data_IF_236218121777
#
_entry.id   IF_236218121777
#
_cell.length_a   1.000
_cell.length_b   1.000
_cell.length_c   1.000
_cell.angle_alpha   90.00
_cell.angle_beta   90.00
_cell.angle_gamma   90.00
#
_symmetry.space_group_name_H-M   'P 1'
#
loop_
_entity.id
_entity.type
_entity.pdbx_description
1 polymer ?
#
# COMPACT_ATOMS: atom_id res chain seq x y z
N UNK A 1 -24.21 43.13 -18.39
CA UNK A 1 -23.55 44.18 -17.68
C UNK A 1 -21.92 44.55 -18.18
N UNK A 2 -21.24 45.43 -18.64
CA UNK A 2 -19.85 45.57 -18.77
C UNK A 2 -19.27 46.38 -18.25
N UNK A 3 -19.04 45.87 -16.77
CA UNK A 3 -17.96 46.35 -16.24
C UNK A 3 -16.64 45.77 -16.53
N UNK A 4 -15.54 46.60 -16.46
CA UNK A 4 -14.24 45.72 -16.70
C UNK A 4 -13.86 44.91 -15.67
N UNK A 5 -14.16 44.90 -14.97
CA UNK A 5 -13.47 44.35 -13.43
C UNK A 5 -14.48 43.49 -12.57
N UNK A 6 -15.90 43.89 -12.84
CA UNK A 6 -17.02 43.41 -11.88
C UNK A 6 -18.09 42.13 -13.20
N UNK A 7 -17.70 40.85 -12.47
CA UNK A 7 -19.03 40.32 -12.92
C UNK A 7 -19.83 39.55 -12.05
N UNK A 8 -20.99 39.54 -12.50
CA UNK A 8 -22.12 39.09 -11.73
C UNK A 8 -22.55 37.55 -12.44
N UNK A 9 -23.05 36.96 -11.68
CA UNK A 9 -23.09 35.26 -12.04
C UNK A 9 -24.72 35.08 -11.92
N UNK A 10 -25.20 36.05 -10.72
CA UNK A 10 -26.39 35.49 -10.66
C UNK A 10 -27.70 36.64 -10.59
N UNK A 11 -27.21 37.79 -10.57
CA UNK A 11 -27.86 39.32 -11.29
C UNK A 11 -27.74 39.08 -12.92
N UNK A 12 -29.16 39.49 -13.45
CA UNK A 12 -29.21 39.28 -15.07
C UNK A 12 -29.05 40.30 -15.58
N UNK A 13 -28.40 40.91 -16.50
CA UNK A 13 -27.82 41.85 -17.31
C UNK A 13 -28.99 42.67 -17.71
N UNK A 14 -30.11 41.94 -17.73
CA UNK A 14 -31.31 42.52 -18.43
C UNK A 14 -32.68 42.87 -17.57
N UNK A 15 -32.26 43.19 -16.24
CA UNK A 15 -33.21 43.30 -14.81
C UNK A 15 -33.55 44.59 -15.11
N UNK A 16 -34.99 45.03 -15.24
CA UNK A 16 -35.61 46.33 -15.26
C UNK A 16 -36.27 46.60 -13.90
N UNK A 17 -36.21 45.86 -12.98
CA UNK A 17 -36.62 46.47 -11.75
C UNK A 17 -35.53 47.05 -10.79
N UNK A 18 -35.98 48.40 -10.34
CA UNK A 18 -35.19 49.19 -9.46
C UNK A 18 -35.10 48.39 -7.90
N UNK A 19 -34.01 48.54 -7.56
CA UNK A 19 -33.77 47.86 -6.07
C UNK A 19 -32.06 47.81 -5.89
N UNK A 20 -31.78 47.29 -4.45
CA UNK A 20 -30.37 47.00 -4.59
C UNK A 20 -30.29 44.98 -4.01
N UNK A 21 -29.61 44.88 -5.28
CA UNK A 21 -29.10 43.32 -5.03
C UNK A 21 -27.67 43.19 -5.22
N UNK A 22 -27.82 42.02 -4.07
CA UNK A 22 -26.50 41.86 -4.03
C UNK A 22 -26.60 39.87 -4.50
N UNK A 23 -24.64 39.67 -4.80
CA UNK A 23 -24.90 38.28 -5.43
C UNK A 23 -23.64 37.84 -3.73
N UNK A 24 -23.17 36.32 -3.42
CA UNK A 24 -22.68 36.40 -3.05
C UNK A 24 -21.58 35.36 -4.09
N UNK A 25 -20.25 35.95 -3.94
CA UNK A 25 -19.23 35.20 -4.56
C UNK A 25 -18.48 34.27 -3.94
N UNK A 26 -18.73 32.72 -4.21
CA UNK A 26 -17.80 32.02 -2.93
C UNK A 26 -16.74 31.47 -4.06
N UNK A 27 -16.41 31.81 -5.17
CA UNK A 27 -15.02 31.79 -5.79
C UNK A 27 -14.03 32.38 -5.40
N UNK A 28 -13.73 32.88 -4.71
CA UNK A 28 -12.91 33.28 -3.94
C UNK A 28 -12.38 32.85 -2.41
N UNK A 29 -13.54 32.19 -1.68
CA UNK A 29 -13.52 31.76 -0.42
C UNK A 29 -12.39 30.57 0.21
N UNK A 30 -12.45 29.79 -0.70
CA UNK A 30 -10.95 29.01 -0.52
C UNK A 30 -9.53 29.62 -1.05
N UNK A 31 -8.76 29.58 -0.14
CA UNK A 31 -7.73 30.42 -0.69
C UNK A 31 -6.03 29.45 -0.27
N UNK A 32 -6.40 28.34 0.28
CA UNK A 32 -5.63 27.08 0.98
C UNK A 32 -5.32 26.02 0.02
N UNK A 33 -4.19 25.46 0.07
CA UNK A 33 -4.40 24.12 -1.01
C UNK A 33 -4.96 23.29 -0.32
N UNK A 34 -5.29 21.89 -0.77
CA UNK A 34 -6.26 20.73 -0.54
C UNK A 34 -5.71 20.35 0.63
N UNK A 35 -6.09 19.69 1.66
CA UNK A 35 -5.60 18.91 2.82
C UNK A 35 -5.06 17.10 1.83
N UNK A 36 -4.32 16.59 2.28
CA UNK A 36 -3.84 15.48 1.72
C UNK A 36 -3.88 14.09 2.59
N UNK A 37 -5.27 13.80 3.23
CA UNK A 37 -5.35 12.69 3.62
C UNK A 37 -5.50 11.32 2.65
N UNK A 38 -4.70 10.61 2.92
CA UNK A 38 -4.19 9.12 2.26
C UNK A 38 -4.97 8.13 3.00
N UNK A 39 -5.81 7.81 1.66
CA UNK A 39 -6.93 6.80 2.21
C UNK A 39 -6.26 5.44 1.40
N UNK A 40 -6.35 4.19 2.25
CA UNK A 40 -5.38 2.75 1.64
C UNK A 40 -6.94 2.04 1.32
N UNK A 41 -6.69 1.48 -0.03
CA UNK A 41 -7.61 0.28 0.03
C UNK A 41 -6.37 -1.08 0.35
N UNK A 42 -7.55 -2.01 0.50
CA UNK A 42 -6.85 -3.52 0.55
C UNK A 42 -7.38 -3.99 -0.14
N UNK A 43 -7.02 -5.28 -0.73
CA UNK A 43 -7.84 -5.84 -1.86
C UNK A 43 -7.34 -7.05 -1.09
N UNK A 44 -8.13 -7.87 -0.41
CA UNK A 44 -7.92 -9.00 -0.40
C UNK A 44 -9.08 -10.52 -0.45
N UNK A 45 -9.00 -11.82 -0.06
CA UNK A 45 -9.95 -12.71 -0.17
C UNK A 45 -10.50 -12.81 1.01
N UNK A 46 -11.65 -12.80 0.75
CA UNK A 46 -12.78 -13.33 1.68
C UNK A 46 -12.95 -14.82 2.28
N UNK A 47 -13.22 -15.26 3.29
CA UNK A 47 -13.81 -16.51 3.44
C UNK A 47 -15.40 -16.86 2.98
N UNK A 48 -15.64 -18.38 2.74
CA UNK A 48 -17.17 -18.32 2.19
C UNK A 48 -18.09 -18.59 3.67
N UNK A 49 -17.94 -18.74 4.84
CA UNK A 49 -18.02 -18.60 6.17
C UNK A 49 -17.62 -17.34 6.83
N UNK A 50 -18.56 -16.31 6.78
CA UNK A 50 -18.39 -15.37 7.82
C UNK A 50 -19.60 -14.96 8.51
N UNK A 51 -18.81 -14.20 9.69
CA UNK A 51 -20.17 -13.77 10.89
C UNK A 51 -21.37 -12.33 10.46
N UNK A 52 -20.97 -11.87 9.03
CA UNK A 52 -21.43 -10.79 8.97
C UNK A 52 -21.50 -11.02 7.09
N UNK A 53 -22.37 -11.35 6.36
CA UNK A 53 -22.57 -11.91 5.16
C UNK A 53 -22.24 -10.88 3.91
N UNK A 54 -21.25 -9.79 4.25
CA UNK A 54 -20.71 -8.88 3.35
C UNK A 54 -20.63 -9.09 1.68
N UNK A 55 -21.09 -8.74 1.19
CA UNK A 55 -21.08 -9.38 -0.45
C UNK A 55 -19.46 -9.31 -1.06
N UNK A 56 -19.10 -10.25 -1.81
CA UNK A 56 -18.00 -10.07 -2.32
C UNK A 56 -17.86 -8.87 -3.27
N UNK A 57 -16.87 -8.43 -3.53
CA UNK A 57 -16.67 -7.30 -4.72
C UNK A 57 -17.50 -6.06 -4.36
N UNK A 58 -17.88 -5.30 -3.05
CA UNK A 58 -18.14 -4.38 -2.40
C UNK A 58 -16.87 -3.84 -1.26
N UNK A 59 -17.37 -2.33 -1.70
CA UNK A 59 -16.19 -1.22 -0.91
C UNK A 59 -16.92 -1.29 0.77
N UNK A 60 -16.13 -1.54 1.80
CA UNK A 60 -16.40 -1.46 2.62
C UNK A 60 -15.45 -0.85 4.04
N UNK A 61 -15.54 0.19 4.42
CA UNK A 61 -14.89 0.97 5.54
C UNK A 61 -15.13 0.53 6.90
N UNK A 62 -13.35 0.26 6.97
CA UNK A 62 -13.24 -0.84 8.10
C UNK A 62 -11.97 0.12 9.16
N UNK A 63 -12.73 -0.36 10.58
CA UNK A 63 -12.50 0.43 11.68
C UNK A 63 -11.54 0.01 12.72
N UNK A 64 -11.88 -1.26 12.41
CA UNK A 64 -11.21 -2.27 13.75
C UNK A 64 -10.43 -3.69 13.00
N UNK A 65 -9.72 -4.12 14.03
CA UNK A 65 -9.26 -5.91 12.87
C UNK A 65 -10.42 -6.49 13.29
N UNK A 66 -11.22 -6.59 14.32
CA UNK A 66 -12.29 -7.33 14.89
C UNK A 66 -13.47 -7.22 13.84
N UNK A 67 -14.05 -5.80 13.37
CA UNK A 67 -14.87 -5.60 12.25
C UNK A 67 -14.39 -6.60 10.99
N UNK A 68 -13.02 -6.20 10.89
CA UNK A 68 -12.60 -6.90 9.66
C UNK A 68 -12.66 -8.37 9.52
N UNK A 69 -12.50 -9.07 10.76
CA UNK A 69 -13.20 -10.92 11.12
C UNK A 69 -14.20 -11.01 11.08
N UNK A 70 -14.84 -10.53 11.89
CA UNK A 70 -16.49 -10.44 11.04
C UNK A 70 -16.77 -10.20 9.93
N UNK A 71 -16.77 -9.06 9.24
CA UNK A 71 -17.51 -9.36 7.58
C UNK A 71 -16.39 -10.17 6.64
N UNK A 72 -15.08 -10.96 6.69
CA UNK A 72 -14.49 -11.07 5.84
C UNK A 72 -13.70 -12.55 6.35
N UNK A 73 -14.05 -12.53 7.62
CA UNK A 73 -13.79 -14.02 7.93
C UNK A 73 -12.17 -14.16 9.12
N UNK A 74 -12.50 -14.76 10.21
CA UNK A 74 -11.21 -15.07 10.94
C UNK A 74 -10.76 -15.67 10.51
N UNK A 75 -8.63 -15.03 10.39
CA UNK A 75 -7.88 -15.62 9.62
C UNK A 75 -8.03 -15.42 8.14
N UNK A 76 -8.68 -14.75 7.90
CA UNK A 76 -8.75 -14.43 6.16
C UNK A 76 -7.60 -13.61 5.81
N UNK A 77 -7.12 -13.52 4.40
CA UNK A 77 -5.96 -12.83 3.84
C UNK A 77 -6.50 -11.05 4.41
N UNK A 78 -8.18 -10.75 3.93
CA UNK A 78 -8.35 -9.83 4.10
C UNK A 78 -8.36 -8.88 5.90
N UNK A 79 -8.73 -10.19 6.25
CA UNK A 79 -8.43 -9.88 8.29
C UNK A 79 -6.84 -9.70 8.09
N UNK A 80 -6.41 -10.24 7.80
CA UNK A 80 -4.71 -10.28 8.21
C UNK A 80 -4.04 -9.26 7.78
N UNK A 81 -3.96 -8.65 6.69
CA UNK A 81 -3.86 -7.26 5.87
C UNK A 81 -4.88 -6.06 6.90
N UNK A 82 -5.62 -6.27 6.93
CA UNK A 82 -6.53 -5.12 8.14
C UNK A 82 -5.50 -5.14 9.33
N UNK A 83 -5.54 -6.36 9.76
CA UNK A 83 -4.85 -6.36 11.55
C UNK A 83 -3.65 -5.65 11.10
N UNK A 84 -2.94 -6.27 10.04
CA UNK A 84 -1.43 -5.18 9.68
C UNK A 84 -1.45 -4.36 9.52
N UNK A 85 -2.69 -3.64 8.94
CA UNK A 85 -2.61 -2.47 8.18
C UNK A 85 -2.78 -1.16 9.94
N UNK A 86 -4.08 -1.30 10.45
CA UNK A 86 -3.81 -0.68 11.53
C UNK A 86 -2.98 -0.74 12.68
N UNK A 87 -2.55 -2.18 12.83
CA UNK A 87 -0.75 -1.87 13.89
C UNK A 87 0.21 -0.56 13.57
N UNK A 88 0.42 -0.97 11.72
CA UNK A 88 1.25 0.09 11.50
C UNK A 88 1.20 1.59 11.71
N UNK A 89 -0.55 1.62 11.51
CA UNK A 89 -1.03 3.05 11.51
C UNK A 89 -2.38 3.18 12.51
N UNK A 90 -2.69 3.48 13.50
CA UNK A 90 -4.00 2.89 14.14
C UNK A 90 -4.73 3.89 13.55
N UNK A 91 -4.71 4.87 12.82
CA UNK A 91 -5.78 6.21 12.41
C UNK A 91 -6.24 5.90 11.33
N UNK A 92 -5.32 5.07 10.43
CA UNK A 92 -5.40 4.84 9.11
C UNK A 92 -6.91 5.14 8.41
N UNK A 93 -7.06 5.47 7.35
CA UNK A 93 -8.58 5.09 6.59
C UNK A 93 -8.15 4.28 5.57
N UNK A 94 -8.99 3.21 5.91
CA UNK A 94 -9.05 1.78 5.30
C UNK A 94 -10.63 1.34 4.39
N UNK A 95 -10.40 1.26 3.29
CA UNK A 95 -11.45 0.61 2.71
C UNK A 95 -10.96 -1.01 2.43
N UNK A 96 -11.79 -2.00 2.28
CA UNK A 96 -11.71 -2.96 2.04
C UNK A 96 -12.83 -3.31 0.93
N UNK A 97 -12.26 -3.91 -0.57
CA UNK A 97 -12.71 -4.78 -1.11
C UNK A 97 -12.24 -6.39 -1.22
N UNK A 98 -13.22 -7.03 -0.57
CA UNK A 98 -12.59 -8.54 -0.38
C UNK A 98 -13.42 -9.40 -1.92
N UNK A 99 -12.72 -10.50 -2.18
CA UNK A 99 -13.21 -11.50 -3.14
C UNK A 99 -13.09 -12.70 -2.97
N UNK A 100 -13.90 -13.77 -3.66
CA UNK A 100 -13.73 -15.01 -3.30
C UNK A 100 -12.48 -15.56 -3.84
N UNK A 101 -12.32 -16.93 -3.21
CA UNK A 101 -11.64 -17.79 -3.81
C UNK A 101 -11.57 -18.02 -5.28
N UNK A 102 -10.62 -18.41 -5.91
CA UNK A 102 -10.58 -19.12 -7.47
C UNK A 102 -11.42 -20.71 -7.27
N UNK A 103 -12.61 -20.95 -8.25
CA UNK A 103 -12.94 -21.90 -8.55
C UNK A 103 -12.24 -22.95 -8.83
N UNK A 104 -11.27 -22.97 -9.76
CA UNK A 104 -9.84 -23.95 -9.53
C UNK A 104 -8.94 -24.25 -8.39
N UNK A 105 -8.52 -23.19 -7.78
CA UNK A 105 -8.19 -23.15 -6.26
C UNK A 105 -7.86 -24.33 -5.95
N UNK A 106 -6.55 -24.46 -5.56
CA UNK A 106 -5.73 -25.32 -4.41
C UNK A 106 -5.52 -24.55 -3.21
N UNK A 107 -5.87 -24.87 -2.15
CA UNK A 107 -5.31 -24.73 -0.89
C UNK A 107 -4.43 -25.57 -0.45
N UNK A 108 -3.06 -24.77 0.02
CA UNK A 108 -1.37 -25.48 0.40
C UNK A 108 -2.13 -26.24 1.76
N UNK A 109 -0.69 -27.43 1.68
CA UNK A 109 -1.23 -28.57 2.64
C UNK A 109 0.41 -28.65 2.99
N UNK A 110 0.01 -28.85 4.75
CA UNK A 110 1.47 -28.87 5.17
C UNK A 110 1.46 -29.62 6.22
N UNK A 111 2.81 -29.93 7.10
CA UNK A 111 2.21 -31.33 8.13
C UNK A 111 3.32 -31.45 9.53
N UNK A 112 2.76 -31.23 10.57
CA UNK A 112 3.49 -31.23 11.61
C UNK A 112 3.38 -32.52 12.09
N UNK A 113 4.33 -33.42 12.11
CA UNK A 113 4.84 -34.94 12.54
C UNK A 113 5.38 -35.04 14.15
N UNK A 114 4.70 -35.29 15.44
CA UNK A 114 5.08 -35.44 16.11
C UNK A 114 5.59 -37.01 16.26
N UNK A 115 6.84 -37.22 16.75
CA UNK A 115 7.11 -38.41 17.27
C UNK A 115 7.34 -39.00 18.68
N UNK A 116 7.25 -40.45 19.02
CA UNK A 116 7.33 -40.79 20.32
C UNK A 116 6.80 -40.77 21.42
N UNK A 117 7.10 -40.83 22.51
CA UNK A 117 6.22 -41.18 24.17
C UNK A 117 7.04 -39.83 24.75
N UNK A 118 6.41 -39.38 25.58
CA UNK A 118 6.92 -38.08 26.85
C UNK A 118 7.48 -38.81 27.63
N UNK A 119 8.57 -38.90 28.05
CA UNK A 119 9.43 -39.48 29.08
C UNK A 119 9.21 -38.55 30.39
N UNK A 120 9.03 -37.05 30.30
CA UNK A 120 9.32 -35.92 31.08
C UNK A 120 7.63 -34.83 30.70
N UNK A 121 7.49 -34.12 31.71
CA UNK A 121 6.49 -33.05 31.15
C UNK A 121 6.72 -32.04 30.94
N UNK A 122 6.47 -31.22 30.09
CA UNK A 122 6.75 -30.27 28.76
C UNK A 122 6.04 -29.79 28.39
N UNK A 123 6.11 -28.97 27.35
CA UNK A 123 5.03 -28.36 25.95
C UNK A 123 5.49 -28.59 24.74
N UNK A 124 4.86 -28.99 23.93
CA UNK A 124 4.94 -28.87 22.55
C UNK A 124 4.22 -27.28 22.17
N UNK A 125 4.65 -26.50 20.95
CA UNK A 125 4.37 -25.65 20.32
C UNK A 125 4.49 -25.77 19.13
N UNK A 126 3.06 -24.87 18.28
CA UNK A 126 3.26 -25.09 16.79
C UNK A 126 3.22 -23.63 16.56
N UNK A 127 3.99 -22.95 15.70
CA UNK A 127 4.03 -21.25 15.47
C UNK A 127 3.29 -21.26 14.07
N UNK A 128 2.38 -20.64 13.62
CA UNK A 128 1.83 -20.05 12.29
C UNK A 128 2.04 -18.92 11.79
N UNK A 129 3.01 -18.56 11.44
CA UNK A 129 3.18 -16.77 11.00
C UNK A 129 3.97 -16.41 12.55
N UNK A 130 3.30 -15.42 13.34
CA UNK A 130 3.74 -14.93 14.15
C UNK A 130 3.08 -15.22 15.50
N UNK A 131 1.52 -16.09 15.35
CA UNK A 131 1.14 -16.66 16.23
C UNK A 131 1.70 -17.35 16.95
N UNK A 132 1.54 -18.16 18.21
CA UNK A 132 2.06 -19.10 18.92
C UNK A 132 0.77 -19.83 19.66
N UNK A 133 0.88 -20.85 19.27
CA UNK A 133 -0.37 -22.37 19.99
C UNK A 133 0.75 -23.12 20.90
N UNK A 134 0.23 -23.37 21.95
CA UNK A 134 1.37 -24.04 22.29
C UNK A 134 0.31 -25.02 23.51
N UNK A 135 0.47 -26.70 24.11
CA UNK A 135 0.12 -27.55 24.80
C UNK A 135 0.78 -28.20 25.73
N UNK A 136 0.50 -28.42 26.87
CA UNK A 136 1.29 -29.13 28.09
C UNK A 136 1.42 -30.82 27.42
N UNK A 137 2.25 -31.60 27.98
CA UNK A 137 2.75 -32.90 27.44
C UNK A 137 3.20 -33.17 29.13
N UNK A 138 2.21 -34.59 29.01
CA UNK A 138 2.50 -34.99 30.29
C UNK A 138 2.86 -36.32 30.55
N UNK A 139 3.91 -36.74 31.15
CA UNK A 139 4.30 -38.31 31.33
C UNK A 139 3.69 -39.17 30.95
N UNK A 140 4.60 -39.97 29.81
CA UNK A 140 3.21 -41.07 29.20
C UNK A 140 2.38 -40.69 27.93
N UNK A 141 2.13 -39.67 27.75
CA UNK A 141 1.45 -39.28 26.46
C UNK A 141 2.22 -39.56 25.50
N UNK A 142 1.75 -39.84 24.54
CA UNK A 142 1.79 -40.60 23.16
C UNK A 142 1.70 -39.38 22.11
N UNK A 143 2.54 -39.26 20.97
CA UNK A 143 2.14 -38.75 19.62
C UNK A 143 1.08 -38.31 19.51
N UNK A 144 0.63 -39.35 19.33
CA UNK A 144 -0.96 -39.32 19.23
C UNK A 144 -1.97 -38.82 20.01
N UNK A 145 -1.75 -38.91 21.66
CA UNK A 145 -2.80 -37.77 22.26
C UNK A 145 -2.01 -36.48 21.82
N UNK A 146 -0.73 -36.43 21.97
CA UNK A 146 -0.35 -34.95 21.62
C UNK A 146 -0.25 -33.95 20.60
N UNK A 147 -0.45 -34.62 19.20
CA UNK A 147 -1.40 -34.44 17.80
C UNK A 147 -2.65 -34.06 18.23
N UNK A 148 -3.16 -34.58 18.67
CA UNK A 148 -4.80 -34.09 18.29
C UNK A 148 -4.82 -32.82 19.61
N UNK A 149 -4.28 -32.36 20.70
CA UNK A 149 -4.57 -31.92 21.50
C UNK A 149 -3.83 -30.72 20.87
N UNK A 150 -2.61 -31.03 20.44
CA UNK A 150 -2.28 -29.42 19.47
C UNK A 150 -3.12 -29.02 18.16
N UNK A 151 -3.49 -30.00 17.44
CA UNK A 151 -4.56 -29.49 16.53
C UNK A 151 -5.41 -28.99 17.46
N UNK A 152 -6.77 -29.65 18.05
CA UNK A 152 -7.39 -29.16 18.63
C UNK A 152 -7.30 -27.58 19.53
N UNK A 153 -6.34 -26.93 19.69
CA UNK A 153 -5.69 -25.96 20.24
C UNK A 153 -5.71 -24.96 18.89
N UNK A 154 -5.20 -25.74 18.03
CA UNK A 154 -4.64 -24.48 16.28
C UNK A 154 -5.83 -24.59 15.80
N UNK A 155 -6.95 -24.77 15.92
CA UNK A 155 -8.63 -24.57 15.15
C UNK A 155 -9.22 -24.15 16.60
N UNK A 156 -8.85 -24.37 17.71
CA UNK A 156 -9.54 -22.84 18.32
C UNK A 156 -9.02 -21.38 18.18
N UNK A 157 -7.82 -21.45 17.79
CA UNK A 157 -6.93 -20.20 17.44
C UNK A 157 -7.92 -19.71 15.63
N UNK A 158 -8.87 -19.36 16.38
CA UNK A 158 -9.84 -18.85 14.56
C UNK A 158 -8.79 -17.89 13.98
N UNK A 159 -7.94 -17.17 14.52
CA UNK A 159 -7.27 -16.23 14.00
C UNK A 159 -5.82 -16.81 12.76
N UNK A 160 -5.82 -17.91 13.05
CA UNK A 160 -4.79 -18.54 12.16
C UNK A 160 -5.14 -18.68 10.72
N UNK A 161 -4.69 -18.38 9.93
CA UNK A 161 -4.89 -18.55 8.49
C UNK A 161 -4.95 -20.10 7.78
N UNK A 162 -4.91 -21.21 8.94
CA UNK A 162 -4.81 -22.21 8.79
C UNK A 162 -5.88 -23.14 9.57
N UNK A 163 -6.09 -24.22 9.20
CA UNK A 163 -7.36 -25.25 10.01
C UNK A 163 -6.07 -26.74 10.20
N UNK A 164 -6.43 -27.49 11.14
CA UNK A 164 -5.57 -28.55 11.66
C UNK A 164 -6.28 -29.23 12.18
N UNK A 165 -5.91 -30.86 11.39
CA UNK A 165 -6.44 -31.91 11.55
C UNK A 165 -5.55 -32.85 11.88
N UNK A 166 -5.57 -33.96 13.13
CA UNK A 166 -4.42 -34.97 13.57
C UNK A 166 -5.13 -36.29 13.05
N UNK A 167 -3.84 -37.04 12.67
CA UNK A 167 -4.09 -38.45 12.68
C UNK A 167 -2.50 -39.53 12.86
N UNK A 168 -3.07 -40.28 13.75
CA UNK A 168 -1.65 -41.31 14.55
C UNK A 168 -0.17 -40.43 14.59
N UNK A 169 -0.41 -39.19 15.14
CA UNK A 169 0.64 -38.32 15.62
C UNK A 169 0.96 -37.06 14.21
N UNK A 170 0.68 -37.41 13.58
CA UNK A 170 0.60 -36.10 12.17
C UNK A 170 -0.39 -35.28 12.38
N UNK A 171 0.09 -33.65 12.25
CA UNK A 171 -1.08 -33.20 12.25
C UNK A 171 -1.04 -32.11 11.08
N UNK A 172 -1.96 -32.35 10.28
CA UNK A 172 -2.51 -32.19 8.80
C UNK A 172 -2.91 -30.34 8.86
N UNK A 173 -1.77 -29.83 8.22
CA UNK A 173 -2.45 -27.75 7.75
C UNK A 173 -2.99 -27.77 7.05
N UNK A 174 -3.66 -27.35 6.71
CA UNK A 174 -4.29 -26.85 5.67
C UNK A 174 -4.80 -25.46 5.28
N UNK A 175 -3.94 -24.95 4.31
CA UNK A 175 -4.67 -22.81 4.76
C UNK A 175 -6.32 -22.92 4.48
N UNK A 176 -6.30 -22.45 5.07
CA UNK A 176 -8.26 -21.76 5.24
C UNK A 176 -8.92 -21.24 3.84
N UNK A 177 -7.81 -20.46 3.00
CA UNK A 177 -7.70 -20.01 1.22
C UNK A 177 -7.27 -20.96 0.57
N UNK A 178 -7.63 -21.09 -0.88
CA UNK A 178 -6.96 -21.47 -1.95
C UNK A 178 -6.14 -20.41 -2.43
N UNK A 179 -4.83 -21.10 -3.15
CA UNK A 179 -4.38 -20.19 -3.78
C UNK A 179 -2.61 -20.67 -3.56
N UNK A 180 -1.95 -19.97 -4.33
CA UNK A 180 -0.03 -20.10 -4.25
C UNK A 180 0.22 -19.12 -2.85
N UNK A 181 -0.83 -18.29 -2.14
CA UNK A 181 -0.36 -18.12 -1.42
C UNK A 181 -0.48 -18.55 0.04
N UNK A 182 -1.11 -19.52 0.07
CA UNK A 182 -1.14 -20.18 1.23
C UNK A 182 0.45 -21.17 1.37
N UNK A 183 1.21 -21.16 0.14
CA UNK A 183 2.37 -21.97 0.62
C UNK A 183 3.45 -21.00 1.46
N UNK A 184 2.78 -19.39 1.08
CA UNK A 184 4.18 -18.63 2.02
C UNK A 184 3.59 -18.85 3.41
N UNK A 185 2.96 -19.46 4.05
CA UNK A 185 2.40 -19.97 5.49
C UNK A 185 3.69 -20.42 5.89
N UNK A 186 4.82 -19.29 7.47
CA UNK A 186 5.29 -19.69 7.26
C UNK A 186 5.25 -21.15 8.93
N UNK A 187 5.07 -22.39 8.80
CA UNK A 187 4.67 -23.36 10.38
C UNK A 187 6.15 -23.65 11.00
N UNK A 188 6.55 -23.23 11.86
CA UNK A 188 7.36 -24.50 13.03
C UNK A 188 6.64 -25.14 13.73
N UNK A 189 7.35 -26.36 14.56
CA UNK A 189 6.73 -27.06 15.68
C UNK A 189 8.53 -27.29 16.44
N UNK A 190 7.90 -26.88 17.61
CA UNK A 190 9.34 -27.12 18.70
C UNK A 190 8.70 -27.63 19.97
N UNK A 191 9.20 -29.51 20.46
CA UNK A 191 8.56 -30.18 21.54
C UNK A 191 10.23 -29.59 22.66
N UNK A 192 9.37 -29.20 23.37
CA UNK A 192 10.11 -28.56 25.01
C UNK A 192 9.64 -29.92 26.18
N UNK A 193 10.33 -31.15 25.69
CA UNK A 193 9.83 -32.45 26.44
C UNK A 193 10.29 -33.67 26.07
N UNK A 194 11.13 -34.17 26.78
CA UNK A 194 12.15 -35.29 26.43
C UNK A 194 11.45 -36.68 25.86
N UNK A 195 11.65 -37.46 25.26
CA UNK A 195 11.13 -38.25 24.36
C UNK A 195 10.21 -38.29 23.27
N UNK A 196 9.82 -37.04 22.99
CA UNK A 196 9.11 -36.78 21.51
C UNK A 196 9.75 -35.31 20.92
N UNK A 197 10.13 -35.73 19.72
CA UNK A 197 10.06 -34.72 18.18
C UNK A 197 9.32 -34.48 17.31
N UNK A 198 9.34 -33.39 17.07
CA UNK A 198 8.13 -32.36 16.14
C UNK A 198 8.96 -32.28 14.63
N UNK A 199 8.55 -32.51 13.61
CA UNK A 199 9.48 -32.36 12.56
C UNK A 199 8.32 -31.50 11.47
N UNK A 200 8.20 -30.68 10.94
CA UNK A 200 7.27 -29.90 10.04
C UNK A 200 7.79 -29.91 8.33
N UNK A 201 7.12 -30.28 7.51
CA UNK A 201 6.95 -30.46 6.29
C UNK A 201 6.02 -28.46 6.40
N UNK A 202 6.80 -28.23 5.24
CA UNK A 202 6.12 -26.74 5.02
C UNK A 202 5.25 -27.03 3.73
N UNK A 203 4.37 -25.30 4.06
CA UNK A 203 2.95 -25.50 3.34
C UNK A 203 3.64 -25.65 2.01
N UNK A 204 2.59 -26.22 0.92
CA UNK A 204 3.37 -26.31 -0.56
C UNK A 204 1.89 -26.46 -0.91
N UNK A 205 2.06 -27.08 -2.62
CA UNK A 205 1.00 -27.32 -3.35
C UNK A 205 -0.53 -26.42 -3.58
N UNK A 206 -0.74 -25.66 -2.63
CA UNK A 206 -1.30 -24.16 -3.14
C UNK A 206 -1.14 -23.38 -5.00
N UNK A 207 -2.46 -23.62 -5.40
CA UNK A 207 -2.46 -23.38 -6.66
C UNK A 207 -3.35 -22.43 -7.23
N UNK A 208 -3.62 -21.52 -7.93
CA UNK A 208 -4.11 -20.62 -8.47
C UNK A 208 -5.08 -19.61 -7.48
N UNK A 209 -4.08 -18.55 -7.28
CA UNK A 209 -4.63 -17.20 -6.67
C UNK A 209 -5.26 -16.33 -7.91
N UNK A 210 -6.30 -15.83 -7.09
CA UNK A 210 -7.49 -15.18 -7.77
C UNK A 210 -7.13 -14.22 -8.35
N UNK A 211 -8.07 -13.66 -9.57
CA UNK A 211 -7.92 -12.32 -10.14
C UNK A 211 -8.29 -11.05 -9.06
N UNK A 212 -7.72 -9.92 -9.51
CA UNK A 212 -7.47 -8.66 -8.41
C UNK A 212 -8.44 -7.69 -9.36
N UNK A 213 -8.27 -8.29 -11.20
CA UNK A 213 -9.34 -7.68 -11.63
C UNK A 213 -10.77 -6.63 -12.00
N UNK A 214 -11.62 -7.70 -10.97
CA UNK A 214 -12.97 -7.70 -10.81
C UNK A 214 -12.93 -6.58 -9.40
N UNK A 215 -11.79 -6.99 -8.69
CA UNK A 215 -12.16 -6.32 -7.07
C UNK A 215 -11.40 -4.72 -7.62
N UNK A 216 -10.53 -4.94 -8.62
CA UNK A 216 -9.81 -3.36 -8.91
C UNK A 216 -11.29 -2.67 -9.65
N UNK A 217 -12.07 -3.44 -11.11
CA UNK A 217 -12.66 -2.44 -11.51
C UNK A 217 -13.94 -2.31 -10.39
N UNK A 218 -14.39 -2.57 -9.27
CA UNK A 218 -15.22 -1.90 -8.73
C UNK A 218 -14.25 -0.58 -7.78
N UNK A 219 -13.09 -0.81 -7.30
CA UNK A 219 -12.13 0.78 -6.82
C UNK A 219 -12.30 1.67 -7.95
N UNK A 220 -11.91 1.31 -8.98
CA UNK A 220 -11.92 2.39 -9.79
C UNK A 220 -12.79 3.83 -9.80
N UNK A 221 -14.63 3.20 -9.25
CA UNK A 221 -15.15 4.46 -8.87
C UNK A 221 -15.09 5.23 -7.26
N UNK A 222 -14.21 4.10 -6.44
CA UNK A 222 -14.14 4.84 -5.03
C UNK A 222 -12.93 5.64 -4.88
N UNK A 223 -12.20 5.09 -5.55
CA UNK A 223 -10.91 6.71 -5.47
C UNK A 223 -10.11 6.53 -4.36
N UNK A 224 -8.95 5.85 -4.25
CA UNK A 224 -8.12 5.44 -3.52
C UNK A 224 -6.79 6.23 -3.44
N UNK A 225 -5.96 6.19 -2.28
CA UNK A 225 -4.71 6.96 -2.84
C UNK A 225 -3.54 6.18 -3.05
N UNK A 226 -3.70 4.84 -1.98
CA UNK A 226 -2.72 3.54 -2.08
C UNK A 226 -3.68 2.74 -2.39
N UNK A 227 -3.18 1.62 -2.90
CA UNK A 227 -3.77 0.41 -2.99
C UNK A 227 -2.99 -1.03 -2.61
N UNK A 228 -2.92 -1.64 -1.72
CA UNK A 228 -2.18 -3.05 -1.01
C UNK A 228 -2.54 -3.74 -1.51
N UNK A 229 -1.55 -4.48 -2.45
CA UNK A 229 -1.82 -5.73 -3.06
C UNK A 229 -1.54 -7.13 -2.05
N UNK A 230 -2.45 -7.97 -1.84
CA UNK A 230 -2.16 -9.34 -1.24
C UNK A 230 -1.37 -10.39 -1.90
N UNK A 231 -1.37 -10.21 -2.92
CA UNK A 231 -0.07 -11.34 -3.95
C UNK A 231 1.05 -10.52 -4.17
N UNK A 232 2.65 -11.19 -4.41
CA UNK A 232 3.48 -10.68 -4.89
C UNK A 232 4.05 -11.60 -5.79
N UNK A 233 2.82 -11.36 -6.65
CA UNK A 233 3.04 -12.11 -8.53
C UNK A 233 2.83 -11.32 -9.57
N UNK A 234 4.12 -11.81 -10.30
CA UNK A 234 4.22 -10.65 -11.36
C UNK A 234 2.47 -10.59 -12.42
N UNK A 235 1.73 -11.56 -11.88
CA UNK A 235 0.60 -10.95 -12.30
C UNK A 235 -0.28 -10.40 -11.77
N UNK A 236 -0.41 -10.86 -10.41
CA UNK A 236 -1.23 -9.33 -9.73
C UNK A 236 -0.96 -8.36 -9.78
N UNK A 237 0.74 -8.11 -9.64
CA UNK A 237 1.18 -6.74 -9.57
C UNK A 237 0.88 -6.17 -11.13
N UNK A 238 0.94 -6.97 -12.31
CA UNK A 238 0.54 -6.18 -13.71
C UNK A 238 -0.72 -5.87 -13.63
N UNK A 239 -1.69 -6.70 -12.95
CA UNK A 239 -2.91 -5.96 -12.96
C UNK A 239 -3.37 -4.81 -12.26
N UNK A 240 -2.66 -4.83 -11.04
CA UNK A 240 -2.64 -3.36 -10.69
C UNK A 240 -1.85 -2.46 -11.09
N UNK A 241 -0.76 -2.68 -12.04
CA UNK A 241 -0.20 -1.60 -12.67
C UNK A 241 -1.58 -1.16 -13.63
N UNK A 242 -1.73 -1.93 -14.47
CA UNK A 242 -2.71 -1.35 -15.31
C UNK A 242 -4.11 -0.71 -15.16
N UNK A 243 -4.12 -1.28 -13.60
CA UNK A 243 -5.60 -0.38 -12.90
C UNK A 243 -4.57 1.28 -13.09
N UNK A 244 -3.78 1.23 -12.15
CA UNK A 244 -3.34 2.37 -11.43
C UNK A 244 -2.82 3.25 -12.49
N UNK A 245 -2.30 3.04 -13.65
CA UNK A 245 -2.07 3.65 -15.35
C UNK A 245 -3.89 4.42 -15.69
N UNK A 246 -5.00 3.47 -15.41
CA UNK A 246 -5.98 3.69 -16.24
C UNK A 246 -6.77 5.12 -15.19
N UNK A 247 -6.76 5.03 -13.91
CA UNK A 247 -7.36 5.72 -12.77
C UNK A 247 -6.59 7.13 -12.49
N UNK A 248 -5.36 6.89 -12.93
CA UNK A 248 -4.35 8.02 -12.93
C UNK A 248 -4.11 8.81 -14.48
N UNK A 249 -4.88 8.18 -15.61
CA UNK A 249 -4.59 8.57 -16.50
C UNK A 249 -5.00 10.01 -16.41
N UNK A 250 -4.96 10.73 -17.68
CA UNK A 250 -5.05 12.39 -17.66
C UNK A 250 -6.46 12.68 -17.45
N UNK A 251 -7.65 11.70 -18.16
CA UNK A 251 -8.82 11.64 -18.10
C UNK A 251 -9.42 11.66 -17.02
N UNK A 252 -9.49 10.71 -16.09
CA UNK A 252 -9.90 10.11 -14.67
C UNK A 252 -9.31 10.85 -13.66
N UNK A 253 -7.78 11.11 -13.80
CA UNK A 253 -6.85 11.85 -12.89
C UNK A 253 -7.75 11.48 -11.33
N UNK A 254 -7.81 10.00 -11.03
CA UNK A 254 -7.63 9.55 -9.88
C UNK A 254 -6.23 8.63 -9.10
N UNK A 255 -5.54 9.62 -9.31
CA UNK A 255 -4.11 9.68 -8.58
C UNK A 255 -3.85 8.40 -7.83
N UNK A 256 -3.40 7.44 -7.61
CA UNK A 256 -3.15 6.36 -7.06
C UNK A 256 -1.55 5.96 -6.80
N UNK A 257 -1.25 5.03 -5.70
CA UNK A 257 0.18 3.93 -5.55
C UNK A 257 -0.25 2.95 -5.41
N UNK A 258 0.12 1.86 -5.79
CA UNK A 258 0.70 0.52 -5.66
C UNK A 258 1.20 0.24 -4.98
N UNK A 259 0.96 -0.80 -3.53
CA UNK A 259 1.90 -0.89 -2.47
C UNK A 259 1.98 -3.14 -2.47
N UNK A 260 3.07 -3.21 -2.54
CA UNK A 260 3.25 -4.49 -2.77
C UNK A 260 4.60 -5.08 -1.48
N UNK A 261 4.30 -6.17 -1.05
CA UNK A 261 5.40 -6.64 0.16
C UNK A 261 5.76 -7.88 0.10
N UNK A 262 7.25 -8.08 -0.09
CA UNK A 262 7.67 -9.70 -0.12
C UNK A 262 8.47 -10.22 0.47
N UNK A 263 8.69 -11.39 1.62
CA UNK A 263 9.30 -11.88 2.55
C UNK A 263 10.67 -12.50 1.67
N UNK A 264 10.37 -12.89 0.41
CA UNK A 264 11.28 -13.83 -0.38
C UNK A 264 12.68 -13.00 -0.44
N UNK A 265 13.87 -13.98 -1.15
CA UNK A 265 14.92 -13.20 -1.43
C UNK A 265 15.51 -12.33 -1.95
N UNK A 266 16.82 -11.44 -1.75
CA UNK A 266 17.22 -10.60 -2.44
C UNK A 266 16.66 -10.86 -4.29
N UNK A 267 17.08 -12.12 -4.82
CA UNK A 267 17.11 -12.08 -6.03
C UNK A 267 15.62 -12.45 -6.83
N UNK A 268 14.78 -12.88 -5.74
CA UNK A 268 13.23 -13.10 -5.90
C UNK A 268 12.81 -11.83 -5.94
N UNK A 269 12.89 -11.07 -5.40
CA UNK A 269 12.49 -9.02 -4.90
C UNK A 269 12.85 -8.56 -6.29
N UNK A 270 14.24 -8.28 -6.72
CA UNK A 270 14.70 -7.85 -7.84
C UNK A 270 14.05 -8.35 -8.93
N UNK A 271 13.49 -9.44 -9.50
CA UNK A 271 13.00 -9.71 -10.36
C UNK A 271 12.00 -9.72 -10.29
N UNK A 272 10.96 -9.36 -9.53
CA UNK A 272 9.47 -9.23 -9.46
C UNK A 272 9.58 -7.91 -9.78
N UNK A 273 10.42 -6.69 -9.04
CA UNK A 273 10.65 -5.52 -9.35
C UNK A 273 10.70 -5.43 -10.84
N UNK A 274 11.81 -5.89 -11.30
CA UNK A 274 12.05 -5.70 -12.75
C UNK A 274 11.64 -6.14 -13.74
N UNK A 275 10.29 -6.61 -13.52
CA UNK A 275 9.19 -7.59 -14.16
C UNK A 275 8.03 -6.23 -14.21
N UNK A 276 7.89 -5.60 -12.78
CA UNK A 276 6.67 -4.87 -12.79
C UNK A 276 7.18 -3.26 -13.43
N UNK A 277 8.40 -2.73 -13.34
CA UNK A 277 9.08 -1.80 -13.31
C UNK A 277 8.17 -0.69 -13.59
N UNK A 278 7.73 0.19 -13.13
CA UNK A 278 6.41 1.05 -12.90
C UNK A 278 6.93 1.95 -11.48
N UNK A 279 6.69 3.51 -12.10
CA UNK A 279 7.12 4.62 -11.49
C UNK A 279 5.55 4.88 -10.63
N UNK A 280 4.49 4.49 -10.75
CA UNK A 280 3.26 4.27 -9.73
C UNK A 280 2.70 3.21 -8.65
N UNK A 281 4.08 2.40 -8.49
CA UNK A 281 4.24 0.92 -7.81
C UNK A 281 5.76 0.85 -7.05
N UNK A 282 5.61 0.53 -5.48
CA UNK A 282 6.38 -0.02 -4.65
C UNK A 282 6.67 -1.16 -3.88
N UNK A 283 7.46 -2.00 -3.83
CA UNK A 283 7.68 -3.17 -3.59
C UNK A 283 8.46 -3.14 -1.96
N UNK A 284 7.60 -3.23 -0.63
CA UNK A 284 8.51 -3.44 0.20
C UNK A 284 9.33 -4.92 0.72
N UNK A 285 10.77 -4.83 1.42
CA UNK A 285 11.37 -6.30 1.20
C UNK A 285 11.68 -6.64 2.74
N UNK A 286 10.95 -7.51 2.80
CA UNK A 286 11.20 -8.08 4.25
C UNK A 286 11.64 -9.43 4.27
N UNK A 287 13.03 -9.25 3.87
CA UNK A 287 13.66 -10.78 3.54
C UNK A 287 13.93 -12.05 5.19
N UNK A 288 12.78 -12.82 5.14
CA UNK A 288 12.86 -13.94 5.63
C UNK A 288 11.71 -14.00 6.83
N UNK A 289 11.18 -12.92 6.65
CA UNK A 289 9.85 -12.69 7.21
C UNK A 289 9.04 -14.08 7.38
N UNK A 290 8.30 -14.16 8.96
CA UNK A 290 7.16 -14.95 9.25
C UNK A 290 5.78 -14.58 8.59
N UNK A 291 5.59 -13.20 8.57
CA UNK A 291 4.48 -12.72 7.79
C UNK A 291 4.37 -12.87 6.43
N UNK A 292 3.61 -12.86 5.82
CA UNK A 292 2.88 -13.12 4.47
C UNK A 292 3.21 -11.98 3.29
N UNK A 293 2.91 -11.76 2.38
CA UNK A 293 3.36 -10.54 1.71
C UNK A 293 2.25 -9.87 1.77
N UNK A 294 1.12 -10.02 1.90
CA UNK A 294 -0.02 -9.46 2.06
C UNK A 294 -0.12 -8.54 3.19
N UNK A 295 0.40 -8.99 4.58
CA UNK A 295 0.84 -8.55 5.98
C UNK A 295 1.77 -7.20 5.46
N UNK A 296 2.66 -8.02 4.97
CA UNK A 296 3.87 -6.74 4.82
C UNK A 296 3.01 -5.65 3.74
N UNK A 297 2.79 -5.67 3.01
CA UNK A 297 2.17 -5.10 1.34
C UNK A 297 1.40 -3.91 2.65
N UNK A 298 0.41 -4.34 3.63
CA UNK A 298 -0.84 -3.78 4.10
C UNK A 298 -0.22 -2.88 4.93
N UNK A 299 0.67 -3.49 6.22
CA UNK A 299 1.46 -2.38 6.97
C UNK A 299 2.17 -1.45 6.19
N UNK A 300 3.10 -1.72 5.06
CA UNK A 300 4.11 -1.18 4.32
C UNK A 300 3.01 0.89 3.91
N UNK A 301 1.72 0.03 3.36
CA UNK A 301 1.04 1.22 2.26
C UNK A 301 -0.20 2.11 3.60
N UNK A 302 -0.50 1.46 4.68
CA UNK A 302 -0.56 2.45 6.21
C UNK A 302 0.57 3.34 6.38
N UNK A 303 1.97 2.93 6.37
CA UNK A 303 2.77 3.66 6.85
C UNK A 303 3.32 4.64 6.17
N UNK A 304 2.87 4.47 4.64
CA UNK A 304 3.02 5.69 3.81
C UNK A 304 1.91 6.44 4.01
N UNK A 305 0.56 5.86 3.96
CA UNK A 305 -0.36 7.03 3.93
C UNK A 305 -0.35 7.93 5.56
N UNK A 306 0.01 7.41 6.48
CA UNK A 306 0.56 8.29 7.79
C UNK A 306 1.34 9.54 7.51
N UNK A 307 2.16 9.09 6.31
CA UNK A 307 2.56 10.57 5.94
C UNK A 307 2.18 11.75 4.98
N UNK A 308 1.61 12.44 5.36
CA UNK A 308 0.67 12.91 4.46
C UNK A 308 1.14 14.44 3.47
N UNK A 309 2.53 14.56 3.97
CA UNK A 309 3.57 15.44 2.87
C UNK A 309 3.72 14.78 2.23
N UNK A 310 3.57 14.95 0.64
CA UNK A 310 4.11 13.96 -0.30
C UNK A 310 5.71 13.83 -0.84
N UNK A 311 6.45 15.12 -0.25
CA UNK A 311 7.85 15.27 -0.35
C UNK A 311 8.49 14.65 0.77
N UNK A 312 8.07 14.61 1.70
CA UNK A 312 8.93 14.40 2.46
C UNK A 312 9.17 12.83 2.69
N UNK A 313 10.72 12.61 2.70
CA UNK A 313 11.40 11.17 2.98
C UNK A 313 10.35 10.09 4.30
N UNK A 314 10.44 8.94 3.50
CA UNK A 314 9.56 7.76 4.33
C UNK A 314 10.99 6.83 5.06
N UNK A 315 12.33 7.70 5.24
CA UNK A 315 13.36 6.78 5.65
C UNK A 315 13.26 6.46 7.06
N UNK A 316 13.90 5.83 7.61
CA UNK A 316 13.89 5.42 8.97
C UNK A 316 12.08 5.09 9.69
N UNK A 317 11.16 5.06 9.24
CA UNK A 317 9.71 5.15 9.17
C UNK A 317 9.38 3.53 9.82
N UNK A 318 9.08 3.52 11.02
CA UNK A 318 8.94 2.28 11.54
C UNK A 318 7.56 1.40 11.25
N UNK A 319 7.93 0.01 10.86
CA UNK A 319 6.76 -0.71 10.39
C UNK A 319 5.80 -1.45 11.40
N UNK A 320 5.64 -0.84 12.41
CA UNK A 320 5.22 -1.67 13.53
C UNK A 320 4.21 -2.71 13.52
N UNK A 321 4.58 -3.56 14.14
CA UNK A 321 3.61 -4.58 14.19
C UNK A 321 4.55 -6.23 13.33
N UNK A 322 5.49 -5.51 12.05
CA UNK A 322 6.04 -6.64 11.06
C UNK A 322 6.96 -7.07 12.54
N UNK A 323 7.23 -8.28 12.00
CA UNK A 323 8.33 -9.71 12.91
C UNK A 323 9.68 -9.19 12.75
N UNK A 324 10.62 -9.61 13.86
CA UNK A 324 12.00 -9.14 13.48
C UNK A 324 12.41 -10.66 13.29
N UNK A 325 13.45 -10.55 12.36
CA UNK A 325 13.67 -11.62 11.46
C UNK A 325 14.95 -12.37 12.18
N UNK A 326 14.88 -13.80 12.11
CA UNK A 326 16.87 -13.66 11.99
C UNK A 326 17.90 -12.87 11.60
N UNK A 327 18.86 -13.01 12.40
CA UNK A 327 19.89 -12.32 11.71
C UNK A 327 20.58 -12.53 10.57
N UNK A 328 20.23 -13.68 10.40
CA UNK A 328 20.99 -14.57 8.98
C UNK A 328 20.24 -14.35 8.06
N UNK A 329 18.95 -13.45 8.04
CA UNK A 329 18.44 -13.02 7.27
C UNK A 329 18.27 -11.29 6.83
N UNK A 330 18.66 -11.02 7.67
CA UNK A 330 18.73 -9.67 7.99
C UNK A 330 19.51 -8.56 6.97
N UNK A 331 18.93 -8.08 5.77
CA UNK A 331 20.33 -7.66 5.00
C UNK A 331 21.10 -6.52 5.23
N UNK A 332 22.29 -7.11 4.99
CA UNK A 332 23.25 -6.46 4.67
C UNK A 332 23.57 -4.88 3.85
N UNK A 333 24.43 -4.21 3.97
CA UNK A 333 24.35 -2.68 3.09
C UNK A 333 24.84 -3.11 1.72
N UNK A 334 25.28 -4.22 1.63
CA UNK A 334 24.94 -4.60 -0.10
C UNK A 334 23.85 -4.81 -0.59
N UNK A 335 23.64 -5.61 0.22
CA UNK A 335 22.26 -6.11 -0.46
C UNK A 335 21.42 -5.20 -0.27
N UNK A 336 21.02 -4.04 0.64
CA UNK A 336 20.36 -3.00 0.38
C UNK A 336 20.39 -2.18 -0.66
N UNK A 337 21.47 -2.11 -0.51
CA UNK A 337 22.19 -1.10 -1.84
C UNK A 337 21.89 -1.83 -3.37
N UNK A 338 21.86 -3.18 -3.29
CA UNK A 338 21.27 -3.79 -4.13
C UNK A 338 20.15 -3.30 -4.80
N UNK A 339 19.16 -4.19 -3.63
CA UNK A 339 17.77 -3.41 -3.62
C UNK A 339 17.18 -2.18 -4.12
N UNK A 340 17.99 -1.24 -3.72
CA UNK A 340 17.50 0.08 -4.34
C UNK A 340 18.09 0.06 -5.46
N UNK A 341 19.19 -0.47 -5.58
CA UNK A 341 19.66 -0.37 -7.01
C UNK A 341 18.30 -0.48 -8.48
N UNK A 342 17.93 -1.70 -8.03
CA UNK A 342 17.04 -2.89 -8.68
C UNK A 342 15.42 -2.80 -7.97
N UNK A 343 14.96 -1.36 -7.96
CA UNK A 343 13.51 -0.69 -7.54
C UNK A 343 12.85 -1.20 -6.41
N UNK A 344 13.90 -2.23 -5.76
CA UNK A 344 13.06 -2.68 -4.31
C UNK A 344 13.67 -1.69 -3.18
N UNK A 345 12.60 -1.83 -2.36
CA UNK A 345 12.53 -0.70 -1.00
C UNK A 345 13.33 -2.02 0.29
N UNK A 346 14.14 -1.26 0.61
CA UNK A 346 15.13 -2.93 1.87
C UNK A 346 14.13 -2.20 3.51
N UNK A 347 13.35 -3.08 3.62
CA UNK A 347 13.21 -3.06 5.29
C UNK A 347 14.30 -3.54 5.98
N UNK A 348 14.89 -2.73 6.95
CA UNK A 348 15.72 -3.17 8.56
C UNK A 348 15.28 -2.97 9.81
N UNK A 349 15.91 -4.09 10.57
CA UNK A 349 15.71 -4.15 11.74
C UNK A 349 16.46 -2.80 12.57
N UNK A 350 15.88 -2.10 12.85
CA UNK A 350 16.94 -0.24 13.60
C UNK A 350 17.17 -0.94 15.70
N UNK A 351 17.03 0.14 15.83
CA UNK A 351 17.48 -0.14 17.26
C UNK A 351 16.71 -0.59 17.89
N UNK A 352 16.38 -1.35 19.28
CA UNK A 352 15.23 -1.61 19.62
C UNK A 352 14.71 -2.46 19.19
N UNK A 353 14.85 -3.08 18.22
CA UNK A 353 14.16 -4.91 16.76
C UNK A 353 13.29 -3.96 16.65
N UNK A 354 13.31 -2.80 15.61
CA UNK A 354 12.33 -2.14 15.17
C UNK A 354 12.40 -2.02 13.58
N UNK A 355 11.13 -2.35 13.04
CA UNK A 355 11.25 -2.92 11.92
C UNK A 355 11.17 -1.09 11.04
N UNK A 356 12.44 -0.71 9.75
CA UNK A 356 12.12 0.55 9.16
C UNK A 356 12.55 0.76 8.18
N UNK A 357 11.78 1.15 7.32
CA UNK A 357 12.15 1.78 6.17
C UNK A 357 13.48 2.43 6.07
N UNK A 358 14.28 1.66 4.64
CA UNK A 358 15.65 2.25 4.35
C UNK A 358 15.20 3.66 3.34
N UNK A 359 14.93 3.14 2.05
CA UNK A 359 14.62 4.40 1.54
C UNK A 359 13.65 3.83 0.55
N UNK A 360 12.45 4.60 0.79
CA UNK A 360 11.43 4.27 -0.33
C UNK A 360 11.17 4.50 -1.63
N UNK A 361 11.44 3.55 -2.69
CA UNK A 361 11.97 4.00 -4.24
C UNK A 361 10.39 3.05 -5.15
N UNK A 362 10.21 3.31 -5.91
CA UNK A 362 9.00 2.71 -6.90
C UNK A 362 9.86 1.48 -7.86
N UNK A 363 9.46 0.60 -8.43
CA UNK A 363 9.93 -0.31 -8.79
C UNK A 363 10.19 0.29 -10.54
N UNK A 364 10.50 1.40 -10.85
CA UNK A 364 11.22 2.11 -11.49
C UNK A 364 12.15 2.36 -11.77
N UNK A 365 12.89 1.71 -12.72
CA UNK A 365 14.34 1.67 -13.02
C UNK A 365 15.15 1.79 -14.39
N UNK A 366 14.32 1.70 -15.39
CA UNK A 366 14.23 1.92 -16.78
C UNK A 366 13.73 2.44 -17.38
N UNK A 367 14.12 3.63 -18.44
CA UNK A 367 12.99 3.98 -19.41
C UNK A 367 12.32 2.68 -20.07
N UNK A 368 11.52 3.19 -21.50
CA UNK A 368 11.00 2.15 -22.35
C UNK A 368 12.13 1.52 -23.30
N UNK A 369 12.80 2.08 -23.36
CA UNK A 369 14.24 1.69 -24.44
C UNK A 369 15.19 0.99 -23.37
N UNK A 370 15.10 0.21 -22.49
CA UNK A 370 15.86 -0.48 -21.24
C UNK A 370 17.17 0.61 -21.02
N UNK A 371 16.60 2.16 -20.63
CA UNK A 371 17.83 2.46 -20.22
C UNK A 371 17.46 3.29 -18.70
N UNK A 372 18.83 3.58 -17.86
CA UNK A 372 18.67 3.42 -16.78
C UNK A 372 18.23 4.91 -16.77
N UNK A 373 16.79 4.78 -15.68
CA UNK A 373 16.42 6.10 -15.96
C UNK A 373 15.95 6.74 -14.24
N UNK A 374 16.15 7.48 -13.49
CA UNK A 374 15.71 7.69 -12.11
C UNK A 374 14.84 8.45 -12.13
N UNK A 375 14.55 9.08 -12.86
CA UNK A 375 13.07 10.64 -12.91
C UNK A 375 12.03 9.88 -12.28
N UNK A 376 11.55 8.70 -12.02
CA UNK A 376 10.81 8.33 -11.17
C UNK A 376 10.95 6.97 -9.69
N UNK A 377 12.05 6.97 -9.69
CA UNK A 377 12.95 5.87 -8.89
C UNK A 377 12.24 6.25 -7.52
N UNK A 378 12.74 8.27 -6.86
CA UNK A 378 11.86 8.19 -5.26
C UNK A 378 10.75 8.10 -5.70
N UNK A 379 10.09 7.26 -4.46
CA UNK A 379 8.11 7.19 -4.12
C UNK A 379 7.66 8.58 -4.18
N UNK A 380 8.43 9.43 -3.40
CA UNK A 380 7.82 10.90 -3.46
C UNK A 380 7.87 11.72 -4.30
N UNK A 381 8.77 11.66 -5.51
CA UNK A 381 8.80 12.24 -6.77
C UNK A 381 6.96 12.20 -7.37
N UNK A 382 6.44 10.96 -7.42
CA UNK A 382 4.99 10.54 -7.83
C UNK A 382 3.96 11.16 -6.99
N UNK A 383 4.20 10.80 -5.45
CA UNK A 383 3.58 11.29 -4.66
C UNK A 383 3.50 13.41 -4.40
N UNK A 384 4.49 13.72 -4.83
CA UNK A 384 4.43 15.52 -5.19
C UNK A 384 3.55 15.64 -5.88
N UNK A 385 4.08 15.10 -7.17
CA UNK A 385 3.15 15.30 -9.01
C UNK A 385 1.61 15.02 -8.89
N UNK A 386 1.60 14.02 -7.98
CA UNK A 386 -0.50 13.31 -7.85
C UNK A 386 -0.90 14.90 -6.66
N UNK A 387 -0.13 15.16 -6.28
CA UNK A 387 -0.73 16.46 -5.09
C UNK A 387 -0.93 17.32 -5.94
N UNK A 388 0.32 18.26 -6.68
CA UNK A 388 0.00 19.26 -7.30
C UNK A 388 -0.66 19.34 -8.58
N UNK A 389 -1.09 17.89 -8.73
CA UNK A 389 -2.20 17.83 -10.26
C UNK A 389 -3.16 18.06 -9.37
N UNK A 390 -3.60 17.29 -8.21
CA UNK A 390 -4.85 17.53 -7.27
C UNK A 390 -5.30 19.17 -7.24
N UNK A 391 -4.31 19.66 -6.61
CA UNK A 391 -4.16 21.07 -5.88
C UNK A 391 -4.57 22.28 -7.26
N UNK A 392 -3.73 22.18 -8.09
CA UNK A 392 -4.06 23.10 -9.39
C UNK A 392 -5.52 22.66 -9.98
N UNK A 393 -6.11 21.11 -10.49
CA UNK A 393 -7.20 21.15 -10.78
C UNK A 393 -8.31 21.83 -10.28
N UNK A 394 -8.40 21.54 -8.55
CA UNK A 394 -9.19 21.94 -7.47
C UNK A 394 -9.49 23.46 -7.88
N UNK A 395 -8.19 24.15 -7.73
CA UNK A 395 -8.24 25.64 -7.71
C UNK A 395 -8.72 25.86 -9.02
N UNK A 396 -8.46 25.43 -10.52
CA UNK A 396 -9.37 25.56 -11.37
C UNK A 396 -10.20 25.51 -11.66
N UNK A 397 -11.43 24.23 -11.11
CA UNK A 397 -12.57 23.79 -10.65
C UNK A 397 -13.63 24.86 -9.82
N UNK A 398 -12.35 25.70 -8.78
CA UNK A 398 -13.46 26.23 -8.02
C UNK A 398 -13.55 27.84 -8.48
N UNK A 399 -12.41 28.16 -9.35
CA UNK A 399 -12.16 29.75 -9.46
C UNK A 399 -12.94 29.91 -10.89
N UNK A 400 -12.83 28.81 -11.87
CA UNK A 400 -13.36 28.86 -13.15
C UNK A 400 -14.09 27.84 -13.55
N UNK A 401 -15.37 27.67 -12.90
CA UNK A 401 -16.32 26.75 -13.30
C UNK A 401 -17.40 26.90 -14.66
N UNK A 402 -17.32 28.56 -15.17
CA UNK A 402 -18.36 28.63 -16.42
C UNK A 402 -17.89 30.44 -16.61
N UNK A 403 -16.34 30.27 -16.73
CA UNK A 403 -15.91 31.49 -17.26
C UNK A 403 -15.77 31.29 -18.63
N UNK A 404 -15.91 32.91 -19.16
CA UNK A 404 -16.16 33.18 -20.85
C UNK A 404 -13.92 32.78 -20.95
N UNK A 405 -13.98 32.35 -22.16
CA UNK A 405 -12.15 32.03 -22.67
C UNK A 405 -12.66 33.38 -23.37
N UNK A 406 -12.16 34.52 -22.63
CA UNK A 406 -12.02 35.96 -22.96
C UNK A 406 -10.15 36.44 -22.64
N UNK A 407 -9.75 37.33 -23.83
CA UNK A 407 -8.21 37.85 -23.81
C UNK A 407 -7.73 37.88 -22.43
N UNK A 408 -8.44 38.18 -21.00
CA UNK A 408 -8.50 38.15 -19.58
C UNK A 408 -8.50 37.02 -19.29
N UNK A 409 -9.17 35.97 -19.85
CA UNK A 409 -8.69 34.70 -18.69
C UNK A 409 -7.82 33.69 -18.68
N UNK A 410 -6.70 33.56 -19.69
CA UNK A 410 -5.35 32.99 -19.61
C UNK A 410 -4.43 33.84 -18.52
N UNK A 411 -4.44 35.70 -18.85
CA UNK A 411 -3.42 35.85 -17.16
C UNK A 411 -4.53 35.43 -16.02
N UNK A 412 -5.49 35.58 -16.12
CA UNK A 412 -6.37 35.04 -14.20
C UNK A 412 -5.80 33.79 -13.91
N UNK A 413 -6.07 32.64 -15.09
CA UNK A 413 -5.88 30.98 -14.75
C UNK A 413 -4.39 31.00 -14.38
N UNK A 414 -3.34 31.80 -15.30
CA UNK A 414 -2.48 31.80 -15.01
C UNK A 414 -1.61 32.44 -13.40
N UNK A 415 -2.11 33.82 -12.86
CA UNK A 415 -2.17 33.66 -11.41
C UNK A 415 -2.10 33.03 -10.31
N UNK A 416 -3.63 32.36 -10.65
CA UNK A 416 -3.87 31.06 -9.77
C UNK A 416 -3.43 30.11 -9.88
N UNK A 417 -2.60 29.36 -10.47
CA UNK A 417 -1.37 27.95 -11.11
C UNK A 417 -0.40 28.89 -10.01
N UNK A 418 0.22 29.82 -10.46
CA UNK A 418 1.24 29.84 -10.16
C UNK A 418 0.85 30.23 -7.96
N UNK A 419 -0.23 31.27 -7.63
CA UNK A 419 -0.45 31.24 -6.39
C UNK A 419 -0.27 29.75 -6.22
N UNK A 420 -0.88 28.68 -6.44
CA UNK A 420 -0.74 27.14 -6.39
C UNK A 420 0.52 26.49 -6.10
N UNK A 421 1.67 27.35 -7.32
CA UNK A 421 2.91 26.23 -7.03
C UNK A 421 3.65 27.23 -5.76
N UNK A 422 3.65 28.61 -6.12
CA UNK A 422 4.11 29.67 -5.11
C UNK A 422 3.65 28.83 -3.59
N UNK A 423 2.42 28.54 -3.31
CA UNK A 423 1.97 27.64 -1.83
C UNK A 423 2.52 26.32 -1.49
N UNK A 424 2.80 26.00 -3.04
CA UNK A 424 3.67 24.49 -2.88
C UNK A 424 5.07 24.65 -2.14
N UNK A 425 5.62 25.81 -2.61
CA UNK A 425 7.18 26.33 -2.36
C UNK A 425 7.58 26.50 -1.09
N UNK A 426 6.40 27.48 -0.72
CA UNK A 426 5.98 27.33 0.89
C UNK A 426 5.60 26.51 2.01
N UNK A 427 5.24 25.20 1.66
CA UNK A 427 5.42 23.93 2.43
C UNK A 427 6.29 23.13 1.60
N UNK A 428 7.77 23.40 0.84
CA UNK A 428 8.82 22.77 0.63
C UNK A 428 8.31 21.67 0.02
N UNK A 429 7.15 21.47 -0.98
CA UNK A 429 6.68 20.52 -1.70
C UNK A 429 7.41 20.80 -3.33
N UNK A 430 7.28 22.12 -3.79
CA UNK A 430 7.85 22.01 -5.20
C UNK A 430 8.81 23.40 -4.60
N UNK A 431 10.06 23.48 -5.59
CA UNK A 431 11.45 24.55 -5.24
C UNK A 431 11.64 25.52 -6.59
N UNK A 432 11.80 26.34 -5.88
CA UNK A 432 12.87 27.03 -7.14
C UNK A 432 11.28 28.09 -8.45
N UNK A 433 9.94 27.85 -7.86
CA UNK A 433 9.48 28.31 -8.64
C UNK A 433 8.94 29.78 -9.06
N UNK A 434 9.75 30.63 -8.43
CA UNK A 434 10.53 32.21 -9.14
C UNK A 434 10.90 31.96 -10.10
N UNK A 435 11.69 31.05 -9.88
CA UNK A 435 13.22 30.83 -11.43
C UNK A 435 12.23 30.25 -12.52
N UNK A 436 11.62 29.36 -12.06
CA UNK A 436 10.95 28.28 -13.24
C UNK A 436 9.02 29.27 -13.87
N UNK A 437 9.06 30.29 -13.16
CA UNK A 437 7.75 31.23 -13.09
C UNK A 437 7.65 31.15 -14.91
N UNK A 438 8.30 31.74 -15.98
CA UNK A 438 8.17 31.54 -17.22
C UNK A 438 8.10 30.74 -17.98
N UNK A 439 8.75 29.36 -17.49
CA UNK A 439 8.39 28.19 -17.96
C UNK A 439 6.70 27.65 -17.58
N UNK A 440 5.90 28.45 -16.86
CA UNK A 440 4.50 28.47 -16.54
C UNK A 440 3.80 29.26 -18.00
N UNK A 441 3.11 28.57 -18.95
CA UNK A 441 2.53 28.78 -19.93
C UNK A 441 1.07 28.42 -20.06
N UNK A 442 0.80 29.49 -20.34
CA UNK A 442 -1.36 29.19 -20.71
C UNK A 442 -1.12 30.08 -22.31
N UNK A 443 -1.77 29.24 -22.94
CA UNK A 443 -2.06 29.44 -24.67
C UNK A 443 -3.30 29.18 -24.81
N UNK A 444 -4.06 29.76 -25.86
CA UNK A 444 -5.22 29.54 -26.56
C UNK A 444 -4.89 28.39 -27.54
N UNK A 445 -5.72 27.22 -27.45
CA UNK A 445 -5.36 26.40 -28.87
C UNK A 445 -5.36 26.83 -30.13
N UNK A 446 -5.03 26.82 -30.80
CA UNK A 446 -4.91 27.61 -32.51
C UNK A 446 -5.84 26.74 -33.27
N UNK A 447 -6.48 25.58 -33.00
CA UNK A 447 -7.41 24.57 -33.69
C UNK A 447 -8.61 24.90 -32.70
N UNK A 448 -8.83 24.56 -31.70
CA UNK A 448 -10.24 24.88 -30.83
C UNK A 448 -10.23 25.99 -30.43
N UNK A 449 -10.80 27.02 -30.94
CA UNK A 449 -11.63 28.62 -30.35
C UNK A 449 -11.42 28.36 -28.75
N UNK A 450 -11.95 27.34 -28.42
CA UNK A 450 -12.67 27.47 -26.81
C UNK A 450 -11.37 26.64 -26.07
N UNK A 451 -10.71 26.15 -26.11
CA UNK A 451 -9.40 25.62 -25.38
C UNK A 451 -8.68 26.50 -24.98
N UNK A 452 -7.87 26.28 -23.86
CA UNK A 452 -6.80 27.14 -22.74
C UNK A 452 -6.14 26.05 -22.85
N UNK A 453 -4.72 25.78 -23.21
CA UNK A 453 -3.83 24.76 -22.70
C UNK A 453 -2.84 25.15 -21.68
N UNK A 454 -1.86 24.46 -21.15
CA UNK A 454 -1.31 24.85 -20.31
C UNK A 454 -0.06 24.21 -20.02
N UNK A 455 1.00 24.66 -19.86
CA UNK A 455 2.20 23.63 -19.45
C UNK A 455 2.61 24.46 -17.79
N UNK A 456 2.63 23.17 -16.85
CA UNK A 456 2.87 23.74 -15.23
C UNK A 456 4.52 22.74 -15.09
N UNK A 457 5.57 23.85 -14.64
CA UNK A 457 6.52 23.53 -14.31
C UNK A 457 6.43 23.28 -12.93
N UNK A 458 6.73 21.77 -12.60
CA UNK A 458 6.87 20.92 -11.46
C UNK A 458 8.64 20.44 -11.03
N UNK A 459 9.11 21.80 -9.97
CA UNK A 459 10.55 21.21 -9.92
C UNK A 459 10.21 20.57 -8.25
N UNK A 460 10.27 19.35 -8.16
CA UNK A 460 9.92 18.30 -7.12
C UNK A 460 11.43 18.53 -5.75
N UNK A 461 10.67 19.12 -4.27
CA UNK A 461 11.67 18.62 -3.61
C UNK A 461 12.14 17.79 -3.36
N UNK A 462 13.73 17.25 -3.23
CA UNK A 462 13.63 16.00 -2.80
C UNK A 462 14.22 15.63 -1.87
N UNK A 463 14.38 14.04 -1.65
CA UNK A 463 14.72 14.16 -0.13
C UNK A 463 16.26 14.12 -0.01
N UNK A 464 16.37 14.72 1.25
CA UNK A 464 17.48 14.53 1.85
C UNK A 464 17.95 13.05 2.16
N UNK A 465 18.61 11.84 1.56
CA UNK A 465 18.87 10.67 1.53
C UNK A 465 19.41 10.01 2.37
N UNK A 466 21.61 11.30 1.92
CA UNK A 466 22.66 11.00 2.04
C UNK A 466 23.58 12.65 2.02
N UNK A 467 23.47 12.42 3.39
CA UNK A 467 24.69 13.76 3.80
C UNK A 467 26.50 13.00 4.04
N UNK A 468 27.09 13.54 3.03
CA UNK A 468 28.17 13.20 3.12
C UNK A 468 29.29 14.87 3.19
N UNK A 469 30.05 14.54 4.22
CA UNK A 469 30.94 15.20 4.43
C UNK A 469 32.65 14.90 4.57
N UNK A 470 33.37 15.82 4.48
CA UNK A 470 34.88 15.40 4.55
C UNK A 470 35.22 16.04 5.64
N UNK A 471 35.87 16.35 6.60
CA UNK A 471 36.79 16.90 7.86
C UNK A 471 37.88 16.95 7.06
N UNK A 472 38.51 18.38 6.90
CA UNK A 472 39.83 18.40 6.67
C UNK A 472 40.68 19.31 8.18
N UNK A 473 41.39 18.19 8.44
CA UNK A 473 42.86 18.80 9.38
C UNK A 473 43.20 20.05 9.11
N UNK A 474 42.70 20.73 9.72
CA UNK A 474 43.89 22.15 9.75
C UNK A 474 44.63 22.16 10.95
N UNK A 475 45.96 22.65 11.27
CA UNK A 475 46.90 22.71 12.06
C UNK A 475 47.22 24.11 12.17
#
# INVERSE_FOLDING_TARGET
MASPNISFDQIPASIRKPGQYFEFNTKLAVRTLPGNLQRVLVVGQRLAEVVSNIAALEPVDVFSDVDAAVYFGYGSIAHQMVKAAIKANPYVQLTVIAFDDDEAGVAATGTATVTGTATAPGTITLVVGDARVAVSVETGATAAQVATKLAAAATAAIELPITAAAAAGVITLKAKHKGAAGNDIKVKAEARTAGLTADVTAMADGQIDPDLAPALAVAFAAGHNLVASPFATTEALATLRTHLEAVGSPMEQRDAIGVAGTPATLSAATTLAGAINSGLMTLGWHNGSVLSAAQIAAAYASVIAFEEDPARPLNTLELKGLDVTDIASQPGRTEQENALYNGVTPFEIGPGNRVQIVRAVTTYTVNPQGVDDVALLDLTTMRTLHYVRKASRERIALRFPREKLSEKTPPKVRSELLDVLVKCEELEILEAVEANKDALILERDSQDVNRLNARIPADVVNGLHVFAGRIDLLL
#
